data_IF_416130640081
#
_entry.id   IF_416130640081
#
_cell.length_a   1.000
_cell.length_b   1.000
_cell.length_c   1.000
_cell.angle_alpha   90.00
_cell.angle_beta   90.00
_cell.angle_gamma   90.00
#
_symmetry.space_group_name_H-M   'P 1'
#
loop_
_entity.id
_entity.type
_entity.pdbx_description
1 polymer ?
#
# COMPACT_ATOMS: atom_id res chain seq x y z
N UNK A 1 -7.08 21.51 12.55
CA UNK A 1 -6.72 23.21 12.90
C UNK A 1 -5.09 23.24 14.22
N UNK A 2 -4.63 22.21 14.58
CA UNK A 2 -3.54 21.85 15.10
C UNK A 2 -2.41 22.19 14.34
N UNK A 3 -2.28 21.80 13.19
CA UNK A 3 -1.25 21.59 12.50
C UNK A 3 -0.90 22.90 11.31
N UNK A 4 -2.19 23.82 11.34
CA UNK A 4 -2.52 24.83 10.48
C UNK A 4 -1.27 25.85 10.10
N UNK A 5 -0.61 25.82 11.52
CA UNK A 5 0.65 26.67 11.74
C UNK A 5 1.89 26.61 11.77
N UNK A 6 2.27 25.38 12.07
CA UNK A 6 3.29 24.60 12.16
C UNK A 6 4.29 24.36 10.97
N UNK A 7 5.33 24.54 11.12
CA UNK A 7 6.41 24.26 9.67
C UNK A 7 6.83 22.96 9.35
N UNK A 8 6.45 22.26 8.19
CA UNK A 8 6.65 21.10 8.55
C UNK A 8 7.68 20.09 8.11
N UNK A 9 8.84 21.42 8.74
CA UNK A 9 10.14 20.50 8.92
C UNK A 9 10.22 20.57 10.52
N UNK A 10 9.22 20.82 11.13
CA UNK A 10 9.06 20.74 12.79
C UNK A 10 8.05 19.31 13.37
N UNK A 11 7.70 18.44 11.65
CA UNK A 11 6.45 17.53 12.22
C UNK A 11 7.26 16.41 12.38
N UNK A 12 6.55 15.54 13.25
CA UNK A 12 7.39 13.59 13.10
C UNK A 12 7.04 12.98 11.78
N UNK A 13 7.45 12.52 11.04
CA UNK A 13 7.21 11.89 9.99
C UNK A 13 6.18 11.27 9.72
N UNK A 14 5.33 10.68 11.11
CA UNK A 14 3.77 10.52 10.76
C UNK A 14 2.88 11.59 10.30
N UNK A 15 3.08 12.41 10.99
CA UNK A 15 2.63 14.10 11.26
C UNK A 15 2.60 14.44 9.59
N UNK A 16 3.97 14.32 9.09
CA UNK A 16 4.14 15.20 8.04
C UNK A 16 3.58 14.20 6.75
N UNK A 17 3.59 12.62 7.15
CA UNK A 17 3.03 12.01 6.28
C UNK A 17 1.49 12.17 5.81
N UNK A 18 0.50 12.09 6.90
CA UNK A 18 -0.72 12.66 6.86
C UNK A 18 -0.89 13.82 6.05
N UNK A 19 -0.50 15.14 6.58
CA UNK A 19 -0.62 16.25 5.63
C UNK A 19 -0.21 15.80 4.26
N UNK A 20 1.15 15.13 3.60
CA UNK A 20 1.12 14.90 2.64
C UNK A 20 -0.05 13.68 1.65
N UNK A 21 -0.68 13.70 2.45
CA UNK A 21 -1.60 12.48 1.79
C UNK A 21 -2.94 13.45 1.84
N UNK A 22 -3.38 14.02 2.77
CA UNK A 22 -4.34 14.93 2.62
C UNK A 22 -3.78 15.95 1.56
N UNK A 23 -3.07 16.37 1.21
CA UNK A 23 -2.85 17.59 -0.07
C UNK A 23 -3.05 16.76 -1.10
N UNK A 24 -2.28 15.58 -1.37
CA UNK A 24 -2.17 15.02 -2.91
C UNK A 24 -4.02 14.46 -2.77
N UNK A 25 -5.10 14.52 -1.51
CA UNK A 25 -6.29 14.16 -1.78
C UNK A 25 -7.24 15.47 -2.10
N UNK A 26 -6.87 16.55 -1.48
CA UNK A 26 -7.22 17.79 -1.70
C UNK A 26 -7.35 17.95 -3.29
N UNK A 27 -6.78 17.35 -4.18
CA UNK A 27 -6.53 17.97 -5.30
C UNK A 27 -7.57 16.99 -6.07
N UNK A 28 -8.41 16.05 -5.32
CA UNK A 28 -9.55 14.85 -6.53
C UNK A 28 -8.95 14.70 -7.69
N UNK A 29 -7.74 14.62 -8.34
CA UNK A 29 -7.10 14.47 -9.12
C UNK A 29 -7.92 12.71 -9.86
N UNK A 30 -8.01 12.47 -10.62
CA UNK A 30 -8.58 11.09 -11.24
C UNK A 30 -7.05 9.93 -11.23
N UNK A 31 -6.18 10.47 -11.34
CA UNK A 31 -4.84 9.59 -10.89
C UNK A 31 -4.10 9.99 -9.65
N UNK A 32 -4.04 9.53 -8.81
CA UNK A 32 -3.15 9.47 -7.68
C UNK A 32 -1.99 8.64 -7.77
N UNK A 33 -1.08 9.48 -7.75
CA UNK A 33 0.18 8.63 -7.15
C UNK A 33 1.07 8.50 -6.18
N UNK A 34 1.19 7.53 -5.45
CA UNK A 34 1.37 7.05 -4.24
C UNK A 34 2.99 6.64 -4.07
N UNK A 35 3.97 7.20 -3.22
CA UNK A 35 4.94 6.48 -2.77
C UNK A 35 5.15 6.21 -1.30
N UNK A 36 5.27 4.71 -0.54
CA UNK A 36 4.93 4.30 0.44
C UNK A 36 3.92 5.21 1.60
N UNK A 37 2.84 5.33 1.40
CA UNK A 37 1.92 6.41 1.90
C UNK A 37 1.41 6.18 3.10
N UNK A 38 1.67 4.72 3.79
CA UNK A 38 1.30 4.35 5.21
C UNK A 38 2.92 4.10 5.83
N UNK A 39 4.09 4.45 5.83
CA UNK A 39 5.34 4.34 6.00
C UNK A 39 5.25 5.40 7.16
N UNK A 40 6.21 4.60 8.49
CA UNK A 40 6.17 6.05 9.15
C UNK A 40 4.74 6.23 9.95
N UNK A 41 3.54 5.31 9.82
CA UNK A 41 2.18 5.58 10.79
C UNK A 41 2.52 4.67 11.41
N UNK A 42 1.17 4.77 12.71
CA UNK A 42 1.29 3.27 13.36
C UNK A 42 -0.05 2.85 12.89
N UNK A 43 -0.21 1.54 13.23
CA UNK A 43 -1.25 0.28 12.88
C UNK A 43 -2.57 0.92 12.73
N UNK A 44 -2.88 1.87 13.69
CA UNK A 44 -4.23 2.85 13.43
C UNK A 44 -4.33 2.97 12.22
N UNK A 45 -3.26 4.40 12.09
CA UNK A 45 -3.16 5.43 11.24
C UNK A 45 -2.81 4.63 9.97
N UNK A 46 -2.31 3.57 9.50
CA UNK A 46 -1.67 2.46 8.24
C UNK A 46 -3.54 1.84 8.14
N UNK A 47 -4.54 1.68 8.80
CA UNK A 47 -5.50 1.23 8.40
C UNK A 47 -6.37 2.26 7.82
N UNK A 48 -6.53 3.50 8.47
CA UNK A 48 -7.05 4.65 8.03
C UNK A 48 -6.84 4.98 6.83
N UNK A 49 -5.40 5.43 6.40
CA UNK A 49 -4.95 5.11 5.05
C UNK A 49 -5.47 4.33 4.05
N UNK A 50 -5.60 2.89 4.34
CA UNK A 50 -5.48 2.18 3.27
C UNK A 50 -7.23 2.09 3.25
N UNK A 51 -8.07 2.31 3.95
CA UNK A 51 -9.10 2.15 4.25
C UNK A 51 -9.86 3.64 3.15
N UNK A 52 -9.41 4.69 3.54
CA UNK A 52 -9.43 6.19 2.45
C UNK A 52 -9.21 5.54 1.36
N UNK A 53 -8.04 4.90 1.36
CA UNK A 53 -7.70 4.61 -0.46
C UNK A 53 -8.33 3.89 -0.95
N UNK A 54 -9.28 2.67 -0.31
CA UNK A 54 -10.12 2.01 -1.07
C UNK A 54 -11.20 2.84 -1.44
N UNK A 55 -11.76 3.37 -0.17
CA UNK A 55 -12.89 4.08 -0.43
C UNK A 55 -13.06 5.36 -2.00
N UNK A 56 -11.76 5.57 -2.00
CA UNK A 56 -11.44 6.37 -3.32
C UNK A 56 -11.53 5.78 -4.53
N UNK A 57 -10.47 4.58 -4.40
CA UNK A 57 -10.68 3.73 -5.32
C UNK A 57 -12.05 3.44 -6.23
N UNK A 58 -12.89 2.67 -4.86
CA UNK A 58 -14.21 2.44 -5.43
C UNK A 58 -15.45 3.90 -5.97
N UNK A 59 -14.83 5.19 -5.48
CA UNK A 59 -15.29 6.43 -5.95
C UNK A 59 -14.88 6.45 -7.47
N UNK A 60 -14.11 5.53 -7.88
CA UNK A 60 -13.38 6.27 -9.52
C UNK A 60 -11.93 6.46 -9.56
N UNK A 61 -11.37 6.59 -8.25
CA UNK A 61 -10.25 7.29 -8.73
C UNK A 61 -9.26 6.29 -8.82
N UNK A 62 -7.90 6.50 -10.33
CA UNK A 62 -7.08 5.50 -9.94
C UNK A 62 -6.17 5.35 -9.46
N UNK A 63 -5.91 4.48 -8.64
CA UNK A 63 -4.82 5.00 -7.22
C UNK A 63 -3.08 4.23 -8.35
N UNK A 64 -2.09 4.43 -8.16
CA UNK A 64 -1.01 4.03 -8.55
C UNK A 64 0.10 3.99 -6.86
N UNK A 65 0.19 3.17 -6.46
CA UNK A 65 0.87 2.80 -5.35
C UNK A 65 2.54 2.09 -4.81
N UNK A 66 3.22 3.01 -4.96
CA UNK A 66 4.44 2.08 -4.17
C UNK A 66 4.34 1.43 -2.80
N UNK A 67 4.53 0.45 -2.59
CA UNK A 67 4.89 -0.33 -1.17
C UNK A 67 5.58 -1.66 -1.19
N UNK A 68 6.51 -1.67 0.26
CA UNK A 68 7.10 -2.59 0.33
C UNK A 68 6.28 -3.96 1.36
N UNK A 69 5.28 -2.85 1.90
CA UNK A 69 3.64 -3.88 2.47
C UNK A 69 3.07 -5.13 1.37
N UNK A 70 3.18 -6.22 1.51
CA UNK A 70 3.21 -7.18 0.73
C UNK A 70 1.73 -7.60 0.62
N UNK A 71 1.49 -7.81 2.33
CA UNK A 71 0.03 -8.10 2.77
C UNK A 71 -0.79 -7.02 2.31
N UNK A 72 -0.73 -5.56 2.64
CA UNK A 72 -1.11 -3.71 2.30
C UNK A 72 -1.39 -4.26 0.75
N UNK A 73 -0.64 -4.71 0.15
CA UNK A 73 -0.10 -4.31 -1.27
C UNK A 73 -1.45 -5.39 -2.05
N UNK A 74 -1.46 -6.82 -1.59
CA UNK A 74 -2.15 -8.04 -1.62
C UNK A 74 -4.03 -7.58 -1.35
N UNK A 75 -4.27 -6.59 0.03
CA UNK A 75 -5.44 -6.43 0.23
C UNK A 75 -6.18 -5.45 -0.46
N UNK A 76 -5.06 -4.31 -1.20
CA UNK A 76 -5.58 -3.38 -1.71
C UNK A 76 -5.61 -3.11 -3.34
N UNK A 77 -4.82 -4.04 -3.93
CA UNK A 77 -4.46 -3.64 -5.57
C UNK A 77 -5.24 -4.72 -6.23
N UNK A 78 -5.53 -4.23 -7.74
CA UNK A 78 -6.31 -5.56 -8.38
C UNK A 78 -5.50 -5.42 -9.37
N UNK A 79 -4.20 -4.79 -9.54
CA UNK A 79 -3.49 -5.22 -10.74
C UNK A 79 -1.81 -5.17 -9.71
N UNK A 80 -1.23 -5.88 -9.71
CA UNK A 80 0.44 -5.76 -9.06
C UNK A 80 1.70 -5.85 -10.39
N UNK A 81 2.19 -4.68 -10.35
CA UNK A 81 3.98 -4.52 -11.05
C UNK A 81 4.71 -5.21 -9.74
N UNK A 82 5.49 -5.87 -9.86
CA UNK A 82 6.61 -6.63 -9.42
C UNK A 82 7.79 -6.47 -9.89
N UNK A 83 8.45 -5.81 -9.32
CA UNK A 83 10.28 -4.94 -9.71
C UNK A 83 11.00 -6.02 -9.40
N UNK A 84 12.17 -6.90 -9.29
CA UNK A 84 13.32 -7.00 -9.08
C UNK A 84 14.46 -6.77 -10.04
N UNK A 85 15.64 -6.37 -9.44
CA UNK A 85 16.45 -5.91 -10.14
C UNK A 85 16.77 -4.64 -11.43
N UNK A 86 15.36 -3.87 -11.41
CA UNK A 86 15.42 -2.78 -12.02
C UNK A 86 14.16 -3.20 -12.67
N UNK A 87 13.63 -4.66 -13.15
CA UNK A 87 12.92 -4.96 -14.27
C UNK A 87 11.98 -5.52 -14.08
N UNK A 88 10.75 -5.81 -14.51
CA UNK A 88 8.99 -6.80 -14.11
C UNK A 88 9.64 -7.67 -14.38
N UNK A 89 9.26 -8.22 -12.81
CA UNK A 89 9.25 -9.68 -12.50
C UNK A 89 7.69 -10.30 -12.51
N UNK A 90 6.72 -9.25 -12.70
CA UNK A 90 5.26 -9.78 -12.59
C UNK A 90 4.70 -8.49 -13.10
N UNK A 91 3.66 -9.26 -13.89
CA UNK A 91 2.60 -7.78 -13.62
C UNK A 91 1.54 -8.43 -14.35
N UNK A 92 0.53 -8.09 -13.60
CA UNK A 92 -0.90 -8.80 -13.60
C UNK A 92 -2.07 -8.80 -12.83
N UNK A 93 -3.03 -9.25 -12.89
CA UNK A 93 -3.91 -9.64 -11.28
C UNK A 93 -3.71 -10.12 -10.01
N UNK A 94 -3.66 -9.45 -8.61
CA UNK A 94 -3.39 -9.91 -7.57
C UNK A 94 -3.55 -11.03 -7.29
N UNK A 95 -4.63 -11.63 -7.80
CA UNK A 95 -4.66 -13.40 -7.82
C UNK A 95 -3.96 -14.01 -7.82
N UNK A 96 -3.46 -14.08 -9.29
CA UNK A 96 -2.30 -14.36 -9.75
C UNK A 96 -1.03 -14.48 -9.32
N UNK A 97 -0.66 -13.30 -8.20
CA UNK A 97 0.55 -13.35 -7.53
C UNK A 97 0.47 -13.98 -6.63
N UNK A 98 -0.82 -14.40 -5.96
CA UNK A 98 -0.85 -15.63 -4.77
C UNK A 98 -0.43 -16.39 -5.52
N UNK A 99 -0.66 -17.51 -6.32
CA UNK A 99 -0.46 -18.69 -6.76
C UNK A 99 1.04 -18.98 -5.73
N UNK A 100 1.19 -20.35 -5.64
CA UNK A 100 2.59 -20.53 -4.76
C UNK A 100 3.53 -20.60 -5.93
N UNK A 101 4.80 -20.24 -5.38
CA UNK A 101 6.10 -20.32 -6.63
C UNK A 101 6.40 -18.92 -6.71
N UNK A 102 4.79 -18.31 -7.05
CA UNK A 102 4.90 -16.77 -7.54
C UNK A 102 6.00 -15.78 -6.90
N UNK A 103 5.38 -15.71 -5.50
CA UNK A 103 6.43 -15.06 -4.10
C UNK A 103 7.57 -15.27 -3.94
N UNK A 104 7.72 -16.28 -4.33
CA UNK A 104 9.05 -17.11 -3.90
C UNK A 104 10.39 -16.95 -5.13
N UNK A 105 9.72 -17.08 -6.19
CA UNK A 105 10.44 -16.50 -7.97
C UNK A 105 10.98 -15.16 -7.45
N UNK A 106 9.87 -14.23 -6.87
CA UNK A 106 10.25 -13.11 -7.86
C UNK A 106 10.84 -12.79 -6.02
N UNK A 107 10.92 -12.85 -4.54
CA UNK A 107 11.53 -12.24 -3.97
C UNK A 107 12.72 -13.21 -2.97
N UNK A 108 13.00 -14.33 -4.14
CA UNK A 108 13.65 -15.12 -3.69
C UNK A 108 13.76 -15.81 -2.41
N UNK A 109 12.36 -16.28 -1.47
CA UNK A 109 12.67 -16.36 -0.28
C UNK A 109 11.38 -17.46 -0.26
N UNK A 110 11.62 -18.05 0.64
CA UNK A 110 10.24 -19.04 0.94
C UNK A 110 8.97 -18.44 1.90
N UNK A 111 8.06 -18.60 1.41
CA UNK A 111 6.58 -17.43 2.01
C UNK A 111 6.03 -18.88 2.38
N UNK A 112 5.09 -18.41 3.82
CA UNK A 112 4.19 -19.06 4.76
C UNK A 112 2.91 -18.64 4.00
N UNK A 113 2.14 -19.40 2.93
CA UNK A 113 0.48 -19.04 3.07
C UNK A 113 -0.49 -19.23 4.19
N UNK A 114 -0.87 -17.99 4.79
CA UNK A 114 -1.84 -18.29 5.97
C UNK A 114 -3.18 -17.28 5.28
N UNK A 115 -4.31 -18.04 6.34
CA UNK A 115 -5.09 -16.98 6.39
C UNK A 115 -5.73 -16.28 7.50
N UNK A 116 -6.31 -15.13 7.15
CA UNK A 116 -6.41 -14.37 8.34
C UNK A 116 -7.73 -14.86 9.37
N UNK A 117 -7.52 -14.81 10.46
CA UNK A 117 -8.64 -16.18 11.35
C UNK A 117 -10.30 -15.24 10.98
N UNK A 118 -9.99 -13.98 11.09
CA UNK A 118 -11.35 -13.22 11.26
C UNK A 118 -12.01 -12.78 9.62
N UNK A 119 -11.28 -12.60 8.65
CA UNK A 119 -12.10 -12.41 7.41
C UNK A 119 -11.83 -13.14 6.36
N UNK A 120 -10.42 -14.24 6.23
CA UNK A 120 -9.96 -15.17 5.52
C UNK A 120 -8.77 -14.27 4.07
N UNK A 121 -9.16 -13.31 4.83
CA UNK A 121 -8.04 -13.16 3.85
C UNK A 121 -6.45 -13.29 3.65
N UNK A 122 -5.85 -13.50 2.93
CA UNK A 122 -4.53 -13.92 2.70
C UNK A 122 -3.68 -13.15 3.29
N UNK A 123 -2.88 -14.03 3.77
CA UNK A 123 -1.59 -13.66 4.36
C UNK A 123 -0.34 -14.32 4.41
N UNK A 124 0.80 -13.72 4.31
CA UNK A 124 2.09 -14.09 3.67
C UNK A 124 2.80 -13.81 4.32
N UNK A 125 3.73 -14.58 5.17
CA UNK A 125 4.84 -14.21 5.74
C UNK A 125 6.48 -14.85 5.22
N UNK A 126 7.41 -14.14 5.29
CA UNK A 126 8.13 -14.87 4.86
C UNK A 126 9.24 -15.50 5.98
N UNK A 127 9.50 -17.22 5.33
CA UNK A 127 10.15 -17.74 6.68
C UNK A 127 11.21 -17.44 7.29
#
# INVERSE_FOLDING_TARGET
EAYARRRIDLLSGGERQKILLAAALVQEASILLLDEPATFLDPHYQYEVHRLLKERHEAGTTIVMVSHDLNASLRLATQVLALRHGRSAFLGPVAELQAPGRLEAIFDTAFVYARHPRDGQPQIVPE
#
